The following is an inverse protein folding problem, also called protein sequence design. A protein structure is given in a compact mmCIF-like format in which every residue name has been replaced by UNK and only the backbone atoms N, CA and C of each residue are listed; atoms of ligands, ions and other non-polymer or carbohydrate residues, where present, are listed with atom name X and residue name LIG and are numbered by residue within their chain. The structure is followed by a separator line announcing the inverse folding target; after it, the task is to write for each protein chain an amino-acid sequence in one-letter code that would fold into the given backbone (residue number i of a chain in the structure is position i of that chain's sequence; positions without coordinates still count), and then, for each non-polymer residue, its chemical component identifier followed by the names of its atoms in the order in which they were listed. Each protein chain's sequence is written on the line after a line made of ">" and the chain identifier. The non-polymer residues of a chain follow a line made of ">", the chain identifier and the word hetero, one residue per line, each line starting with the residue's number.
data_IF_330348119822
#
_entry.id   IF_330348119822
#
_cell.length_a   1.000
_cell.length_b   1.000
_cell.length_c   1.000
_cell.angle_alpha   90.00
_cell.angle_beta   90.00
_cell.angle_gamma   90.00
#
_symmetry.space_group_name_H-M   'P 1'
#
loop_
_entity.id
_entity.type
_entity.pdbx_description
1 polymer ?
#
# COMPACT_ATOMS: atom_id res chain seq x y z
N UNK A 1 17.41 -1.81 -62.73
CA UNK A 1 17.00 -2.32 -61.24
C UNK A 1 18.23 -2.67 -60.62
N UNK A 2 19.26 -1.65 -59.23
CA UNK A 2 20.39 -1.79 -58.68
C UNK A 2 19.69 -2.39 -57.64
N UNK A 3 20.71 -3.53 -57.37
CA UNK A 3 20.12 -4.47 -56.40
C UNK A 3 20.93 -3.42 -54.80
N UNK A 4 20.05 -3.16 -54.18
CA UNK A 4 20.10 -2.42 -52.50
C UNK A 4 21.04 -3.33 -51.98
N UNK A 5 22.00 -2.44 -51.59
CA UNK A 5 23.32 -3.18 -51.09
C UNK A 5 22.77 -3.43 -49.50
N UNK A 6 23.27 -5.24 -49.22
CA UNK A 6 22.83 -6.09 -47.42
C UNK A 6 22.50 -5.52 -46.64
N UNK A 7 23.63 -4.26 -46.38
CA UNK A 7 23.90 -3.77 -45.64
C UNK A 7 22.38 -2.07 -45.57
N UNK A 8 21.86 -2.07 -46.20
CA UNK A 8 20.80 -0.84 -46.44
C UNK A 8 19.52 -1.55 -46.07
N UNK A 9 19.26 -2.54 -46.64
CA UNK A 9 18.47 -3.79 -46.41
C UNK A 9 18.60 -4.25 -45.02
N UNK A 10 19.72 -4.46 -44.58
CA UNK A 10 19.51 -4.46 -42.43
C UNK A 10 19.39 -2.87 -42.09
N UNK A 11 19.51 -1.87 -42.48
CA UNK A 11 18.86 -0.74 -41.96
C UNK A 11 17.65 -0.55 -42.01
N UNK A 12 17.38 -0.84 -43.20
CA UNK A 12 15.61 -0.76 -43.16
C UNK A 12 14.93 -1.83 -42.29
N UNK A 13 15.40 -3.14 -42.04
CA UNK A 13 14.79 -4.23 -40.96
C UNK A 13 15.11 -4.08 -39.91
N UNK A 14 16.35 -3.39 -39.56
CA UNK A 14 16.25 -3.03 -38.10
C UNK A 14 15.92 -1.20 -37.82
N UNK A 15 15.26 -0.61 -38.69
CA UNK A 15 14.07 0.68 -38.17
C UNK A 15 13.09 0.34 -38.11
N UNK A 16 12.64 -0.86 -39.11
CA UNK A 16 11.17 -1.57 -39.07
C UNK A 16 10.59 -2.23 -37.87
N UNK A 17 11.62 -3.06 -37.25
CA UNK A 17 11.46 -3.46 -36.20
C UNK A 17 11.60 -2.71 -34.66
N UNK A 18 11.22 -1.71 -34.83
CA UNK A 18 10.64 -0.85 -32.98
C UNK A 18 9.95 -1.23 -33.19
N UNK A 19 9.58 -2.73 -33.09
CA UNK A 19 8.39 -3.24 -32.13
C UNK A 19 7.22 -2.79 -31.01
N UNK A 20 6.46 -2.02 -31.95
CA UNK A 20 5.44 -0.93 -30.92
C UNK A 20 4.81 -1.49 -29.54
N UNK A 21 5.53 -2.64 -29.22
CA UNK A 21 5.21 -3.34 -27.66
C UNK A 21 6.17 -2.92 -26.95
N UNK A 22 7.37 -2.25 -27.43
CA UNK A 22 7.83 -1.19 -26.08
C UNK A 22 7.18 -0.35 -25.61
N UNK A 23 6.16 -0.06 -25.13
CA UNK A 23 5.74 0.63 -24.16
C UNK A 23 6.75 1.30 -23.41
N UNK A 24 7.32 2.40 -23.55
CA UNK A 24 8.52 2.57 -22.41
C UNK A 24 8.31 2.90 -21.40
N UNK A 25 8.46 1.96 -20.80
CA UNK A 25 8.59 1.70 -19.31
C UNK A 25 9.24 3.11 -19.18
N UNK A 26 8.05 3.91 -17.72
CA UNK A 26 8.69 5.03 -17.19
C UNK A 26 10.27 4.80 -16.53
N UNK A 27 11.06 5.92 -16.90
CA UNK A 27 12.65 5.52 -16.44
C UNK A 27 12.65 6.54 -14.95
N UNK A 28 12.36 5.88 -14.08
CA UNK A 28 12.15 6.32 -12.94
C UNK A 28 13.65 6.54 -12.43
N UNK A 29 14.30 7.84 -11.69
CA UNK A 29 15.17 8.32 -11.82
C UNK A 29 15.59 8.08 -10.32
N UNK A 30 14.74 8.09 -9.18
CA UNK A 30 15.14 7.44 -7.56
C UNK A 30 15.59 6.01 -7.67
N UNK A 31 16.34 5.68 -6.67
CA UNK A 31 17.26 4.50 -6.67
C UNK A 31 16.39 3.69 -4.88
N UNK A 32 17.34 2.24 -5.03
CA UNK A 32 16.68 1.98 -3.55
C UNK A 32 17.16 2.84 -2.47
N UNK A 33 18.74 4.11 -2.86
CA UNK A 33 19.30 4.72 -1.68
C UNK A 33 18.45 5.58 -1.45
N UNK A 34 17.39 6.25 -2.21
CA UNK A 34 16.65 7.15 -1.71
C UNK A 34 15.64 6.44 -0.87
N UNK A 35 14.76 5.55 -1.05
CA UNK A 35 13.98 4.56 -0.59
C UNK A 35 14.36 4.16 0.89
N UNK A 36 15.49 4.18 1.01
CA UNK A 36 16.03 3.68 2.26
C UNK A 36 16.11 4.76 3.38
N UNK A 37 16.40 5.70 2.55
CA UNK A 37 16.73 7.38 3.48
C UNK A 37 15.17 7.61 3.79
N UNK A 38 14.35 7.31 2.87
CA UNK A 38 13.01 8.03 3.03
C UNK A 38 12.60 7.14 3.97
N UNK A 39 12.35 5.57 4.38
CA UNK A 39 11.89 4.48 5.33
C UNK A 39 12.65 5.32 6.68
N UNK A 40 13.80 5.65 6.70
CA UNK A 40 14.49 5.80 7.68
C UNK A 40 14.21 7.12 8.58
N UNK A 41 14.02 8.32 7.55
CA UNK A 41 13.18 9.37 7.90
C UNK A 41 11.89 9.09 8.16
N UNK A 42 11.01 8.40 7.99
CA UNK A 42 9.75 8.15 8.26
C UNK A 42 9.71 7.81 9.64
N UNK A 43 9.96 6.62 9.57
CA UNK A 43 10.33 5.57 10.98
C UNK A 43 10.85 6.79 12.06
N UNK A 44 12.19 7.64 11.81
CA UNK A 44 12.64 8.96 13.11
C UNK A 44 11.53 9.85 13.52
N UNK A 45 10.88 10.16 12.37
CA UNK A 45 9.55 11.33 12.66
C UNK A 45 8.84 10.56 13.36
N UNK A 46 7.92 10.07 12.56
CA UNK A 46 6.89 9.15 13.46
C UNK A 46 6.93 8.87 14.74
N UNK A 47 8.25 7.94 15.17
CA UNK A 47 8.82 7.54 16.50
C UNK A 47 8.96 8.99 17.20
N UNK A 48 9.20 10.28 16.82
CA UNK A 48 9.39 11.70 17.48
C UNK A 48 7.94 12.15 17.91
N UNK A 49 6.88 12.16 16.81
CA UNK A 49 5.61 12.52 16.50
C UNK A 49 4.54 11.58 17.90
N UNK A 50 5.10 10.36 17.59
CA UNK A 50 4.41 9.44 18.51
C UNK A 50 5.08 9.82 20.19
N UNK A 51 6.02 9.94 19.98
CA UNK A 51 6.75 9.69 22.06
C UNK A 51 6.27 11.46 22.13
N UNK A 52 6.31 12.43 21.22
CA UNK A 52 5.77 13.87 21.63
C UNK A 52 4.25 14.00 22.28
N UNK A 53 3.62 13.27 21.49
CA UNK A 53 2.39 12.90 21.75
C UNK A 53 1.75 12.70 23.13
N UNK A 54 2.50 11.23 23.62
CA UNK A 54 2.43 10.48 24.68
C UNK A 54 3.12 11.31 25.88
N UNK A 55 4.08 12.11 26.09
CA UNK A 55 4.49 13.18 26.62
C UNK A 55 3.19 14.24 26.92
N UNK A 56 2.63 14.53 25.78
CA UNK A 56 1.96 16.27 25.87
C UNK A 56 0.81 15.67 26.53
N UNK A 57 0.19 14.25 26.31
CA UNK A 57 -0.99 13.52 26.96
C UNK A 57 -0.72 13.04 28.15
N UNK A 58 0.26 12.51 28.92
CA UNK A 58 0.66 12.36 30.44
C UNK A 58 1.01 14.26 31.17
N UNK A 59 0.95 15.05 30.58
CA UNK A 59 1.30 16.26 31.38
C UNK A 59 -0.30 17.19 31.30
N UNK A 60 -0.77 16.55 30.49
CA UNK A 60 -2.52 17.05 30.20
C UNK A 60 -3.33 16.25 31.27
N UNK A 61 -3.08 15.20 31.29
CA UNK A 61 -4.11 13.87 32.63
C UNK A 61 -2.66 13.32 33.74
N UNK A 62 -1.81 14.14 34.64
CA UNK A 62 -1.87 13.81 35.76
C UNK A 62 -2.00 12.81 36.41
N UNK A 63 -1.46 11.47 36.60
CA UNK A 63 -2.06 10.49 37.30
C UNK A 63 -3.01 9.65 36.43
N UNK A 64 -3.30 9.72 35.33
CA UNK A 64 -4.19 8.77 34.90
C UNK A 64 -3.16 7.90 33.72
N UNK A 65 -2.35 7.02 34.20
CA UNK A 65 -1.31 6.42 33.34
C UNK A 65 -2.45 5.69 32.09
N UNK A 66 -3.32 4.98 32.17
CA UNK A 66 -4.50 4.61 31.06
C UNK A 66 -4.69 5.77 29.86
N UNK A 67 -4.69 6.76 30.13
CA UNK A 67 -4.91 8.25 29.59
C UNK A 67 -4.06 8.04 28.30
N UNK A 68 -3.28 7.53 28.17
CA UNK A 68 -2.20 7.43 26.83
C UNK A 68 -3.41 6.00 25.50
N UNK A 69 -3.55 5.30 26.35
CA UNK A 69 -4.36 4.37 25.66
C UNK A 69 -5.96 4.90 25.01
N UNK A 70 -5.96 5.47 25.49
CA UNK A 70 -7.31 6.37 25.00
C UNK A 70 -7.12 7.31 24.05
N UNK A 71 -7.20 6.67 22.73
CA UNK A 71 -7.37 7.07 21.31
C UNK A 71 -8.39 8.07 21.23
N UNK A 72 -8.72 9.15 20.76
CA UNK A 72 -9.83 10.05 20.67
C UNK A 72 -10.23 9.87 19.36
N UNK A 73 -11.26 10.41 18.95
CA UNK A 73 -11.23 10.78 17.48
C UNK A 73 -10.65 11.96 17.02
N UNK A 74 -10.20 12.92 17.61
CA UNK A 74 -9.42 13.62 17.11
C UNK A 74 -7.70 13.19 17.43
N UNK A 75 -7.40 12.71 18.07
CA UNK A 75 -6.06 12.28 18.13
C UNK A 75 -5.55 11.36 17.09
N UNK A 76 -6.73 10.30 16.66
CA UNK A 76 -6.96 9.56 15.90
C UNK A 76 -6.56 10.35 14.45
N UNK A 77 -7.22 11.21 14.18
CA UNK A 77 -6.98 11.88 13.17
C UNK A 77 -6.42 12.60 12.90
N UNK A 78 -5.48 13.29 14.06
CA UNK A 78 -4.18 13.88 13.39
C UNK A 78 -3.12 13.00 13.74
N UNK A 79 -2.86 11.89 14.12
CA UNK A 79 -1.53 11.43 14.22
C UNK A 79 -1.41 10.96 12.82
N UNK A 80 -2.76 9.79 12.29
CA UNK A 80 -3.10 9.35 11.29
C UNK A 80 -2.73 10.01 10.11
N UNK A 81 -3.48 11.72 9.86
CA UNK A 81 -3.35 12.54 9.30
C UNK A 81 -1.92 12.95 8.74
N UNK A 82 -0.85 13.20 10.04
CA UNK A 82 0.19 13.50 9.92
C UNK A 82 1.23 12.10 9.25
N UNK A 83 1.05 11.05 9.50
CA UNK A 83 1.37 9.84 9.28
C UNK A 83 0.84 9.58 7.73
N UNK A 84 -0.01 10.18 7.17
CA UNK A 84 -0.27 10.08 5.40
C UNK A 84 0.49 11.31 4.83
N UNK A 85 0.27 12.11 5.22
CA UNK A 85 1.37 13.64 5.06
C UNK A 85 2.51 13.38 4.74
N UNK A 86 3.10 12.56 5.66
CA UNK A 86 4.59 12.40 5.88
C UNK A 86 5.18 11.23 5.01
N UNK A 87 4.04 10.36 4.81
CA UNK A 87 4.21 8.82 3.81
C UNK A 87 4.03 9.60 2.42
N UNK A 88 3.06 10.59 1.95
CA UNK A 88 3.06 11.32 0.57
C UNK A 88 4.10 12.46 0.42
N UNK A 89 4.39 12.94 1.85
CA UNK A 89 5.61 14.11 1.78
C UNK A 89 6.69 13.22 1.19
N UNK A 90 7.48 12.30 1.89
CA UNK A 90 8.64 11.50 1.53
C UNK A 90 8.85 11.33 0.16
N UNK A 91 7.83 10.68 -0.59
CA UNK A 91 7.82 10.41 -2.07
C UNK A 91 7.70 11.13 -2.94
N UNK A 92 6.64 12.55 -2.76
CA UNK A 92 7.17 13.78 -3.23
C UNK A 92 8.39 14.08 -3.34
N UNK A 93 9.10 14.65 -1.75
CA UNK A 93 10.34 14.61 -1.83
C UNK A 93 11.64 14.22 -2.53
N UNK A 94 11.69 12.92 -2.55
CA UNK A 94 12.48 12.40 -3.17
C UNK A 94 12.32 11.89 -4.61
N UNK A 95 11.39 11.98 -5.12
CA UNK A 95 10.77 10.92 -6.46
C UNK A 95 11.06 12.21 -6.99
N UNK A 96 10.44 13.16 -6.81
CA UNK A 96 9.04 14.37 -7.57
C UNK A 96 10.47 15.68 -7.87
N UNK A 97 10.56 16.27 -5.76
CA UNK A 97 11.40 17.59 -6.18
C UNK A 97 13.19 17.12 -6.16
N UNK A 98 13.81 16.05 -5.65
CA UNK A 98 14.61 15.47 -6.06
C UNK A 98 15.27 15.39 -7.04
N UNK A 99 14.80 14.46 -7.41
CA UNK A 99 14.83 13.28 -8.64
C UNK A 99 14.46 13.97 -9.54
N UNK A 100 13.45 15.19 -10.18
CA UNK A 100 13.40 15.56 -10.91
C UNK A 100 12.13 14.55 -11.44
N UNK A 101 11.25 13.69 -11.33
CA UNK A 101 10.39 12.55 -11.86
C UNK A 101 9.64 12.90 -11.89
N UNK A 102 8.34 12.52 -12.60
CA UNK A 102 7.00 12.44 -12.62
C UNK A 102 5.94 12.38 -12.00
N UNK A 103 4.45 12.66 -11.83
CA UNK A 103 3.63 11.98 -11.11
C UNK A 103 3.49 10.18 -12.04
N UNK A 104 3.65 10.50 -13.78
CA UNK A 104 3.26 9.65 -14.51
C UNK A 104 4.46 8.91 -14.09
N UNK A 105 5.57 8.89 -13.56
CA UNK A 105 7.01 8.13 -13.28
C UNK A 105 6.50 6.88 -12.41
N UNK A 106 5.48 7.67 -11.20
CA UNK A 106 5.14 6.78 -9.92
C UNK A 106 3.42 5.71 -10.22
N UNK A 107 3.14 5.73 -11.54
CA UNK A 107 2.08 5.47 -12.32
C UNK A 107 0.90 6.02 -11.59
N UNK A 108 0.88 7.37 -11.53
CA UNK A 108 -0.47 7.99 -11.36
C UNK A 108 -0.98 8.32 -13.11
N UNK A 109 -1.07 7.05 -13.88
CA UNK A 109 -1.69 7.16 -15.43
C UNK A 109 -3.11 6.73 -15.29
N UNK A 110 -3.79 7.03 -16.63
CA UNK A 110 -5.09 6.29 -16.74
C UNK A 110 -5.33 5.40 -17.10
N UNK A 111 -5.70 4.27 -16.42
CA UNK A 111 -6.20 2.94 -16.60
C UNK A 111 -7.63 2.70 -17.25
N UNK A 112 -8.40 1.76 -17.88
CA UNK A 112 -9.65 2.12 -18.07
C UNK A 112 -10.12 1.30 -17.35
N UNK A 113 -11.43 1.75 -16.76
CA UNK A 113 -12.41 1.70 -15.34
C UNK A 113 -13.09 0.25 -15.09
N UNK A 114 -13.13 0.07 -16.94
CA UNK A 114 -14.20 -1.72 -17.06
C UNK A 114 -12.86 -3.04 -16.44
N UNK A 115 -11.69 -2.68 -17.26
CA UNK A 115 -10.87 -3.64 -17.00
C UNK A 115 -10.18 -3.63 -15.71
N UNK A 116 -9.99 -2.08 -14.46
CA UNK A 116 -9.86 -2.08 -13.10
C UNK A 116 -10.98 -3.02 -12.40
N UNK A 117 -12.26 -3.15 -12.70
CA UNK A 117 -13.26 -3.61 -12.21
C UNK A 117 -13.08 -5.39 -12.67
N UNK A 118 -12.80 -5.54 -13.53
CA UNK A 118 -12.44 -7.15 -14.10
C UNK A 118 -10.96 -7.25 -12.98
N UNK A 119 -10.62 -6.75 -13.29
CA UNK A 119 -8.45 -7.20 -12.17
C UNK A 119 -8.92 -7.12 -10.50
N UNK A 120 -10.19 -6.26 -10.50
CA UNK A 120 -10.07 -6.40 -8.59
C UNK A 120 -11.30 -7.66 -8.68
N UNK A 121 -12.31 -8.26 -9.01
CA UNK A 121 -13.33 -9.14 -9.13
C UNK A 121 -12.03 -9.71 -8.74
N UNK A 122 -11.43 -10.72 -9.47
CA UNK A 122 -10.29 -12.25 -10.22
C UNK A 122 -9.77 -11.96 -8.99
N UNK A 123 -8.85 -10.61 -7.98
CA UNK A 123 -7.89 -10.74 -7.48
C UNK A 123 -8.42 -10.59 -5.83
N UNK A 124 -9.77 -10.16 -5.99
CA UNK A 124 -10.33 -10.58 -4.27
C UNK A 124 -10.56 -11.69 -4.15
N UNK A 125 -11.16 -12.66 -5.25
CA UNK A 125 -11.40 -13.58 -5.13
C UNK A 125 -10.12 -14.60 -5.00
N UNK A 126 -8.81 -14.19 -5.38
CA UNK A 126 -7.79 -14.79 -4.80
C UNK A 126 -7.06 -14.70 -3.36
N UNK A 127 -7.29 -13.44 -2.94
CA UNK A 127 -7.07 -12.62 -1.66
C UNK A 127 -7.78 -13.33 -0.41
N UNK A 128 -9.30 -13.33 -1.02
CA UNK A 128 -10.11 -14.14 -0.02
C UNK A 128 -10.50 -15.38 0.29
N UNK A 129 -9.74 -16.27 -1.35
CA UNK A 129 -9.19 -18.05 -0.82
C UNK A 129 -7.67 -18.17 -0.10
N UNK A 130 -6.93 -17.25 -0.26
CA UNK A 130 -5.52 -17.15 0.33
C UNK A 130 -5.93 -16.83 2.09
N UNK A 131 -6.93 -15.67 1.99
CA UNK A 131 -6.94 -15.70 3.81
C UNK A 131 -8.13 -16.71 4.12
N UNK A 132 -8.88 -17.00 3.70
CA UNK A 132 -9.50 -18.53 4.06
C UNK A 132 -8.86 -19.95 4.58
N UNK A 133 -8.09 -19.80 3.49
CA UNK A 133 -6.83 -21.02 3.21
C UNK A 133 -5.71 -21.06 5.06
N UNK A 134 -5.40 -19.48 4.95
CA UNK A 134 -4.48 -18.99 5.72
C UNK A 134 -5.53 -19.36 7.10
N UNK A 135 -6.15 -19.00 6.92
CA UNK A 135 -7.25 -18.55 8.41
C UNK A 135 -7.38 -20.17 9.12
N UNK A 136 -8.09 -20.98 7.93
CA UNK A 136 -8.30 -22.54 8.18
C UNK A 136 -7.35 -23.37 8.48
N UNK A 137 -5.99 -23.27 8.32
CA UNK A 137 -4.51 -23.43 8.52
C UNK A 137 -3.96 -23.33 10.09
N UNK A 138 -4.25 -22.10 10.14
CA UNK A 138 -3.73 -21.66 11.37
C UNK A 138 -4.70 -22.43 12.75
N UNK A 139 -6.11 -21.95 12.51
CA UNK A 139 -7.20 -22.65 13.28
C UNK A 139 -7.00 -24.00 14.02
N UNK A 140 -7.10 -24.71 12.60
CA UNK A 140 -7.52 -25.55 12.92
C UNK A 140 -6.31 -26.99 13.07
N UNK A 141 -5.12 -26.37 12.78
CA UNK A 141 -3.52 -27.08 12.31
C UNK A 141 -2.76 -26.66 13.80
N UNK A 142 -2.78 -25.45 13.61
CA UNK A 142 -1.93 -24.58 14.82
C UNK A 142 -2.31 -24.33 16.04
N UNK A 143 -3.46 -24.51 16.28
CA UNK A 143 -4.77 -23.93 17.03
C UNK A 143 -4.74 -22.96 17.45
N UNK A 144 -4.71 -21.06 16.59
CA UNK A 144 -4.14 -20.38 17.26
C UNK A 144 -5.18 -19.47 16.77
N UNK A 145 -5.84 -18.80 17.98
CA UNK A 145 -6.64 -17.91 17.30
C UNK A 145 -6.84 -17.12 16.95
N UNK A 146 -7.71 -16.42 15.93
CA UNK A 146 -7.57 -14.72 15.76
C UNK A 146 -7.42 -13.87 16.59
N UNK A 147 -6.60 -13.13 16.80
CA UNK A 147 -6.05 -12.25 17.54
C UNK A 147 -8.12 -11.01 17.77
N UNK A 148 -8.20 -10.63 19.28
CA UNK A 148 -9.20 -9.85 19.43
C UNK A 148 -8.96 -8.29 18.68
N UNK A 149 -9.95 -7.92 17.64
CA UNK A 149 -10.00 -6.91 17.08
C UNK A 149 -9.40 -5.73 17.56
N UNK A 150 -9.05 -5.12 17.26
CA UNK A 150 -8.43 -3.77 18.58
C UNK A 150 -9.69 -2.19 17.84
N UNK A 151 -9.51 -2.17 16.93
CA UNK A 151 -10.27 -1.52 16.20
C UNK A 151 -11.69 -1.34 16.20
N UNK A 152 -12.51 -3.12 16.50
CA UNK A 152 -13.85 -2.86 16.99
C UNK A 152 -14.12 -2.70 18.17
N UNK A 153 -13.12 -2.89 19.12
CA UNK A 153 -13.08 -2.38 20.37
C UNK A 153 -13.58 -0.80 20.54
N UNK A 154 -12.60 0.07 19.88
CA UNK A 154 -12.79 1.08 19.77
C UNK A 154 -13.83 1.71 19.12
N UNK A 155 -14.35 1.38 18.74
CA UNK A 155 -15.57 1.56 17.80
C UNK A 155 -16.43 1.37 18.68
N UNK A 156 -17.06 -0.21 19.41
CA UNK A 156 -17.78 -0.08 20.72
C UNK A 156 -17.45 1.35 22.01
N UNK A 157 -16.39 1.11 22.30
CA UNK A 157 -16.44 2.03 23.23
C UNK A 157 -16.66 3.92 22.52
N UNK A 158 -16.98 4.18 21.77
CA UNK A 158 -17.43 5.07 20.75
C UNK A 158 -15.72 5.77 20.23
N UNK A 159 -14.96 5.64 21.21
CA UNK A 159 -13.67 5.94 21.23
C UNK A 159 -13.50 7.08 19.64
N UNK A 160 -13.85 6.11 18.60
CA UNK A 160 -13.81 6.79 17.11
C UNK A 160 -15.14 6.57 16.19
N UNK A 161 -15.38 7.83 15.65
CA UNK A 161 -16.30 7.38 14.56
C UNK A 161 -15.98 6.71 13.35
N UNK A 162 -17.19 5.29 13.25
CA UNK A 162 -17.44 4.59 12.11
C UNK A 162 -16.91 5.75 10.85
N UNK A 163 -17.80 6.57 10.27
CA UNK A 163 -17.50 7.21 9.67
C UNK A 163 -16.00 7.49 9.05
N UNK A 164 -15.38 8.29 10.25
CA UNK A 164 -13.99 8.48 9.92
C UNK A 164 -13.51 7.35 10.04
N UNK A 165 -13.46 6.01 10.18
CA UNK A 165 -12.45 5.11 10.36
C UNK A 165 -12.69 4.45 8.75
N UNK A 166 -14.18 4.61 7.82
CA UNK A 166 -14.28 4.12 7.09
C UNK A 166 -13.73 5.08 5.66
N UNK A 167 -13.30 6.25 6.13
CA UNK A 167 -13.14 7.17 4.83
C UNK A 167 -11.71 6.95 4.83
N UNK A 168 -11.32 7.32 6.49
CA UNK A 168 -9.68 6.86 6.05
C UNK A 168 -8.90 5.53 5.83
N UNK A 169 -9.35 4.80 6.60
CA UNK A 169 -8.98 3.60 6.10
C UNK A 169 -9.44 2.73 4.71
N UNK A 170 -10.91 2.61 4.21
CA UNK A 170 -11.03 2.80 2.77
C UNK A 170 -10.78 3.48 2.21
N UNK A 171 -10.32 4.57 1.53
CA UNK A 171 -10.38 5.26 0.90
C UNK A 171 -8.94 6.03 0.88
N UNK A 172 -8.65 7.18 2.25
CA UNK A 172 -7.45 8.09 2.18
C UNK A 172 -5.89 6.52 2.41
N UNK A 173 -5.69 5.69 3.29
CA UNK A 173 -4.65 4.99 3.61
C UNK A 173 -4.07 4.54 2.16
N UNK A 174 -5.20 3.39 1.60
CA UNK A 174 -4.81 2.93 0.20
C UNK A 174 -4.61 4.14 -0.87
N UNK A 175 -4.67 5.04 -0.89
CA UNK A 175 -4.45 6.26 -1.94
C UNK A 175 -2.57 6.50 -1.88
N UNK A 176 -2.55 6.57 -0.21
CA UNK A 176 -1.23 7.00 0.37
C UNK A 176 -0.43 5.83 0.28
N UNK A 177 -0.49 4.45 0.65
CA UNK A 177 0.11 3.36 1.11
C UNK A 177 0.54 2.86 -1.10
N UNK A 178 -0.38 2.86 -1.71
CA UNK A 178 -0.08 2.72 -2.98
C UNK A 178 1.27 3.69 -3.75
N UNK A 179 0.58 4.75 -3.45
CA UNK A 179 1.79 6.10 -3.55
C UNK A 179 3.00 5.29 -3.34
N UNK A 180 3.70 5.23 -1.80
CA UNK A 180 4.33 4.59 -1.37
C UNK A 180 4.99 3.47 -1.68
N UNK A 181 3.89 2.29 -1.44
CA UNK A 181 4.76 0.89 -1.86
C UNK A 181 4.94 0.70 -3.36
N UNK A 182 3.96 1.01 -3.89
CA UNK A 182 3.93 0.51 -5.98
C UNK A 182 4.30 1.58 -6.39
N UNK A 183 4.39 2.76 -6.00
CA UNK A 183 4.74 3.89 -6.69
C UNK A 183 6.15 3.96 -6.43
N UNK A 184 6.57 4.52 -5.19
CA UNK A 184 7.70 4.14 -5.06
C UNK A 184 8.99 3.22 -4.59
N UNK A 185 8.82 2.08 -3.84
CA UNK A 185 9.13 1.37 -3.33
C UNK A 185 9.66 0.06 -4.28
N UNK A 186 8.50 -0.46 -4.82
CA UNK A 186 8.39 -1.71 -5.84
C UNK A 186 9.10 -0.99 -7.03
N UNK A 187 9.14 -0.10 -7.57
CA UNK A 187 9.69 0.40 -8.80
C UNK A 187 11.31 0.74 -8.71
N UNK A 188 11.58 1.56 -7.49
CA UNK A 188 13.00 1.33 -6.86
C UNK A 188 13.95 -0.24 -7.14
N UNK A 189 13.31 -1.20 -5.94
CA UNK A 189 13.80 -2.44 -6.51
C UNK A 189 13.49 -2.84 -7.24
N UNK A 190 12.17 -3.09 -8.39
CA UNK A 190 12.12 -3.95 -9.73
C UNK A 190 12.88 -2.96 -10.59
N UNK A 191 13.75 -1.77 -11.05
CA UNK A 191 14.78 -1.53 -11.61
C UNK A 191 16.35 -2.00 -11.41
N UNK A 192 15.96 -1.74 -10.00
CA UNK A 192 17.96 -2.23 -9.43
C UNK A 192 17.70 -3.86 -9.42
N UNK A 193 16.96 -4.69 -9.01
CA UNK A 193 17.08 -5.91 -9.12
C UNK A 193 15.89 -7.32 -9.61
N UNK A 194 15.03 -6.52 -10.19
CA UNK A 194 14.23 -6.97 -11.22
C UNK A 194 12.93 -7.07 -11.12
N UNK A 195 11.58 -7.66 -11.46
CA UNK A 195 10.26 -7.55 -10.94
C UNK A 195 10.10 -8.52 -9.82
N UNK A 196 11.01 -9.51 -9.60
CA UNK A 196 10.64 -10.52 -8.66
C UNK A 196 11.16 -9.68 -7.14
N UNK A 197 12.21 -9.36 -6.98
CA UNK A 197 12.71 -8.35 -5.82
C UNK A 197 11.71 -6.91 -5.28
N UNK A 198 11.30 -6.54 -6.61
CA UNK A 198 10.23 -5.89 -6.82
C UNK A 198 9.24 -6.35 -5.96
N UNK A 199 8.37 -7.03 -6.42
CA UNK A 199 7.24 -7.57 -5.79
C UNK A 199 7.21 -8.40 -4.43
N UNK A 200 8.38 -9.12 -3.87
CA UNK A 200 8.72 -9.28 -3.35
C UNK A 200 8.87 -8.61 -1.98
N UNK A 201 10.02 -7.02 -1.93
CA UNK A 201 10.28 -6.55 -0.96
C UNK A 201 9.20 -5.76 -1.24
N UNK A 202 8.53 -4.84 -1.74
CA UNK A 202 7.41 -4.26 -1.62
C UNK A 202 6.34 -4.87 -0.64
N UNK A 203 6.09 -5.93 -1.03
CA UNK A 203 4.81 -6.45 0.10
C UNK A 203 5.71 -7.29 0.92
N UNK A 204 6.83 -7.55 1.14
CA UNK A 204 7.29 -7.77 2.49
C UNK A 204 7.05 -6.37 3.55
N UNK A 205 8.05 -5.51 3.16
CA UNK A 205 7.56 -3.84 3.73
C UNK A 205 6.01 -3.48 3.93
N UNK A 206 5.61 -3.29 3.14
CA UNK A 206 4.29 -3.71 2.79
C UNK A 206 3.47 -4.25 4.06
N UNK A 207 3.41 -5.77 4.33
CA UNK A 207 3.27 -6.51 5.55
C UNK A 207 3.42 -6.02 7.11
N UNK A 208 5.12 -6.14 6.78
CA UNK A 208 5.64 -4.97 8.16
C UNK A 208 5.28 -3.99 8.78
N UNK A 209 5.27 -3.04 8.06
CA UNK A 209 4.44 -1.75 8.24
C UNK A 209 3.10 -2.05 8.82
N UNK A 210 2.23 -2.74 9.01
CA UNK A 210 1.18 -3.30 9.72
C UNK A 210 1.45 -3.55 11.51
N UNK A 211 2.73 -3.94 11.51
CA UNK A 211 3.08 -4.67 12.69
C UNK A 211 2.59 -5.54 13.36
N UNK A 212 1.66 -6.74 12.54
CA UNK A 212 0.42 -7.17 12.74
C UNK A 212 0.84 -8.59 12.73
N UNK A 213 1.83 -9.83 13.49
CA UNK A 213 2.47 -10.84 13.42
C UNK A 213 1.22 -12.01 12.73
N UNK A 214 0.25 -11.98 13.33
CA UNK A 214 -0.90 -13.08 13.07
C UNK A 214 -0.86 -12.55 11.64
N UNK A 215 -1.88 -11.40 11.06
CA UNK A 215 -1.88 -11.40 9.57
C UNK A 215 -0.87 -11.20 8.74
N UNK A 216 0.49 -11.24 8.76
CA UNK A 216 2.02 -10.68 7.86
C UNK A 216 1.91 -11.72 6.89
N UNK A 217 1.77 -12.94 6.96
CA UNK A 217 1.29 -13.69 5.79
C UNK A 217 -0.05 -13.42 4.72
N UNK A 218 -1.03 -13.33 5.58
CA UNK A 218 -2.22 -12.11 4.85
C UNK A 218 -1.95 -11.43 4.19
N UNK A 219 -1.38 -10.34 4.79
CA UNK A 219 -0.93 -8.48 4.29
C UNK A 219 0.10 -8.88 3.52
N UNK A 220 0.93 -10.33 3.13
CA UNK A 220 2.59 -10.42 2.41
C UNK A 220 1.75 -10.48 1.13
N UNK A 221 0.34 -11.80 1.11
CA UNK A 221 -0.20 -11.86 0.10
C UNK A 221 -0.56 -10.73 -0.73
N UNK A 222 -1.88 -9.55 -0.06
CA UNK A 222 -2.22 -9.11 -0.29
C UNK A 222 -1.45 -7.96 -1.14
N UNK A 223 -0.48 -8.06 -0.80
CA UNK A 223 0.61 -6.81 -1.02
C UNK A 223 1.38 -7.49 -2.26
N UNK A 224 1.72 -8.59 -2.21
CA UNK A 224 1.96 -9.58 -3.89
C UNK A 224 1.23 -9.20 -4.75
N UNK A 225 -0.17 -9.62 -4.62
CA UNK A 225 -1.49 -9.26 -5.62
C UNK A 225 -1.21 -7.99 -6.20
N UNK A 226 -1.55 -7.14 -5.15
CA UNK A 226 -1.80 -5.36 -5.81
C UNK A 226 0.02 -4.80 -6.28
N UNK A 227 1.26 -5.56 -5.98
CA UNK A 227 2.35 -5.18 -6.64
C UNK A 227 2.68 -6.03 -7.98
N UNK A 228 1.95 -7.28 -7.75
CA UNK A 228 1.74 -7.70 -9.40
C UNK A 228 0.48 -7.43 -10.71
N UNK A 229 -1.02 -6.41 -9.88
CA UNK A 229 -1.77 -5.81 -10.78
C UNK A 229 -0.61 -4.30 -11.16
N UNK A 230 0.22 -3.87 -10.15
CA UNK A 230 0.88 -2.60 -10.81
C UNK A 230 2.06 -3.07 -11.75
N UNK A 231 2.56 -3.66 -11.12
CA UNK A 231 3.16 -4.50 -12.43
C UNK A 231 2.97 -4.80 -13.63
N UNK A 232 1.38 -5.05 -14.02
CA UNK A 232 0.80 -5.54 -15.40
C UNK A 232 0.27 -4.24 -16.16
N UNK A 233 -0.31 -3.56 -15.24
CA UNK A 233 -1.35 -2.19 -15.20
C UNK A 233 -0.34 -1.09 -15.86
N UNK A 234 0.65 -0.85 -15.36
CA UNK A 234 1.57 0.72 -14.96
C UNK A 234 0.97 1.33 -14.34
N UNK A 235 -0.32 1.76 -13.39
CA UNK A 235 -1.27 2.11 -13.27
C UNK A 235 -1.35 1.89 -11.57
N UNK A 236 -1.56 2.89 -11.13
CA UNK A 236 -1.86 3.30 -9.31
C UNK A 236 -3.09 3.06 -9.17
N UNK A 237 -4.06 3.36 -10.36
CA UNK A 237 -5.69 3.36 -10.49
C UNK A 237 -6.31 1.92 -9.91
N UNK A 238 -5.59 0.93 -10.92
CA UNK A 238 -6.75 -0.30 -10.72
C UNK A 238 -5.51 -0.63 -8.87
N UNK A 239 -4.52 -0.63 -8.57
CA UNK A 239 -4.18 -1.34 -7.40
C UNK A 239 -4.96 -0.42 -5.79
N UNK A 240 -5.42 0.92 -6.51
CA UNK A 240 -5.64 1.68 -5.44
C UNK A 240 -7.72 1.25 -5.05
N UNK A 241 -7.41 1.48 -6.37
CA UNK A 241 -9.22 0.88 -5.91
C UNK A 241 -9.49 -0.91 -5.66
N UNK A 242 -8.52 -1.48 -6.12
CA UNK A 242 -8.57 -2.77 -5.19
C UNK A 242 -8.96 -2.76 -4.05
N UNK A 243 -7.63 -2.41 -3.39
CA UNK A 243 -7.22 -1.88 -2.12
C UNK A 243 -8.27 -1.16 -1.46
N UNK A 244 -8.93 -0.33 -1.56
CA UNK A 244 -10.15 0.63 -1.29
C UNK A 244 -10.99 -0.61 -1.29
N UNK A 245 -11.91 -1.25 -2.11
CA UNK A 245 -12.68 -1.85 -2.21
C UNK A 245 -12.63 -3.38 -1.14
N UNK A 246 -11.38 -3.51 -1.02
CA UNK A 246 -10.93 -5.08 -0.09
C UNK A 246 -10.99 -4.41 1.57
N UNK A 247 -10.55 -3.24 1.74
CA UNK A 247 -10.36 -2.62 2.91
C UNK A 247 -11.87 -2.38 3.40
N UNK A 248 -12.57 -1.90 2.65
CA UNK A 248 -14.74 -1.45 2.91
C UNK A 248 -14.85 -2.65 3.05
N UNK A 249 -14.74 -4.01 2.28
CA UNK A 249 -15.16 -5.06 2.77
C UNK A 249 -14.86 -5.44 3.96
N UNK A 250 -13.39 -5.50 4.56
CA UNK A 250 -13.28 -5.93 5.81
C UNK A 250 -13.97 -5.41 6.77
N UNK A 251 -14.22 -4.10 6.52
CA UNK A 251 -14.51 -2.82 7.62
C UNK A 251 -16.51 -3.55 7.71
N UNK A 252 -16.97 -3.69 6.50
CA UNK A 252 -18.41 -3.95 6.81
C UNK A 252 -18.54 -5.26 7.11
N UNK A 253 -17.20 -6.51 6.86
CA UNK A 253 -17.85 -7.60 7.64
C UNK A 253 -17.31 -7.42 9.66
N UNK A 254 -16.34 -6.64 9.61
CA UNK A 254 -16.26 -6.47 10.68
C UNK A 254 -17.55 -5.41 11.71
N UNK A 255 -18.13 -4.63 11.04
CA UNK A 255 -19.54 -4.14 11.57
C UNK A 255 -20.70 -4.88 11.88
N UNK A 256 -20.70 -5.75 10.89
CA UNK A 256 -21.79 -7.20 11.05
C UNK A 256 -21.62 -8.03 12.16
N UNK A 257 -20.47 -8.11 12.17
CA UNK A 257 -20.34 -9.33 13.59
C UNK A 257 -20.70 -7.91 15.20
N UNK A 258 -20.22 -7.02 14.88
CA UNK A 258 -20.54 -5.78 16.30
C UNK A 258 -21.79 -5.97 16.29
N UNK A 259 -22.77 -5.67 15.42
CA UNK A 259 -24.88 -6.03 15.40
C UNK A 259 -24.91 -7.18 15.89
N UNK A 260 -24.14 -7.98 15.63
CA UNK A 260 -24.20 -9.46 16.47
C UNK A 260 -24.12 -9.78 17.70
N UNK A 261 -23.24 -8.82 17.95
CA UNK A 261 -22.59 -9.24 19.53
C UNK A 261 -24.08 -8.34 20.53
N UNK A 262 -24.65 -7.32 20.15
CA UNK A 262 -25.80 -6.52 20.96
C UNK A 262 -26.95 -6.76 20.95
N UNK A 263 -27.35 -8.28 20.21
CA UNK A 263 -28.80 -8.93 20.06
C UNK A 263 -28.19 -10.29 21.29
#
# INVERSE_FOLDING_TARGET
>A
MTALDRRELKRLYSNGKRSDDEEEYPRIKWTIRDVFFAIIFLIVVLTGVYFLYGKIVLVLNPGNQNSIINITNTSFSVLYGIQVLLMVGVVWFFAIYWRRSTYRDLGLTYYSFIKTIWYSFLALLVIFGINFAYVFVVTNFFKIAPPENKIAELIVNKNISSIILLVVVSLIAPVCEEIFFRGFIFQAFKKSWGVFAGLFISSLLFSAAHLELYNIIPLFAIGWVLAYIFNKTKSLFPVIFLHAVYNLLMILVMFSQLEVIDI
#
